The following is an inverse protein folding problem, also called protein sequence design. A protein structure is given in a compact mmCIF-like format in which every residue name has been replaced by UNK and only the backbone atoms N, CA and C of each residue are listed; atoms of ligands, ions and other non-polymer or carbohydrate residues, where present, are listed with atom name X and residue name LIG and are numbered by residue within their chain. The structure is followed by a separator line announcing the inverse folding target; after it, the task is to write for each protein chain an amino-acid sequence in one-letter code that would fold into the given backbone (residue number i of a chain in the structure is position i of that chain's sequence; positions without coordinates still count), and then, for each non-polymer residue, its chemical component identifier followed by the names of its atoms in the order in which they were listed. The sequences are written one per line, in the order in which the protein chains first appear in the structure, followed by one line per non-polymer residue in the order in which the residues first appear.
data_IF_152583075275
#
_entry.id   IF_152583075275
#
_cell.length_a   1.000
_cell.length_b   1.000
_cell.length_c   1.000
_cell.angle_alpha   90.00
_cell.angle_beta   90.00
_cell.angle_gamma   90.00
#
_symmetry.space_group_name_H-M   'P 1'
#
loop_
_entity.id
_entity.type
_entity.pdbx_description
1 polymer ?
#
# COMPACT_ATOMS: atom_id res chain seq x y z
N UNK A 1 20.63 48.81 4.67
CA UNK A 1 20.82 47.95 3.82
C UNK A 1 20.91 47.21 4.15
N UNK A 2 20.98 45.71 3.59
CA UNK A 2 19.62 45.43 2.72
C UNK A 2 19.23 44.20 3.24
N UNK A 3 18.09 43.51 2.80
CA UNK A 3 17.34 43.26 1.45
C UNK A 3 17.89 41.84 1.11
N UNK A 4 16.79 40.94 1.65
CA UNK A 4 17.21 39.60 0.66
C UNK A 4 15.48 39.33 0.44
N UNK A 5 15.28 39.87 -0.86
CA UNK A 5 14.29 39.52 -2.08
C UNK A 5 14.86 38.00 -2.32
N UNK A 6 13.62 37.22 -2.62
CA UNK A 6 14.30 36.60 -3.73
C UNK A 6 14.20 35.24 -3.83
N UNK A 7 13.01 34.47 -3.59
CA UNK A 7 12.64 33.05 -4.16
C UNK A 7 11.91 32.96 -4.89
N UNK A 8 11.60 32.81 -6.01
CA UNK A 8 10.03 32.48 -6.81
C UNK A 8 9.46 31.59 -6.53
N UNK A 9 8.13 31.86 -6.22
CA UNK A 9 7.13 31.26 -6.47
C UNK A 9 6.56 30.90 -7.66
N UNK A 10 6.71 29.48 -8.10
CA UNK A 10 5.82 28.70 -9.36
C UNK A 10 5.70 27.23 -9.45
N UNK A 11 4.59 26.78 -9.90
CA UNK A 11 4.14 25.51 -10.11
C UNK A 11 4.14 24.71 -9.58
N UNK A 12 3.04 24.73 -8.49
CA UNK A 12 1.87 23.36 -8.34
C UNK A 12 0.63 24.02 -8.66
N UNK A 13 0.31 23.48 -10.04
CA UNK A 13 -1.15 23.45 -10.57
C UNK A 13 -1.75 21.98 -10.12
N UNK A 14 -3.24 23.03 -8.75
CA UNK A 14 -3.75 21.45 -9.32
C UNK A 14 -5.45 22.25 -9.10
N UNK A 15 -6.02 22.16 -10.05
CA UNK A 15 -7.63 22.88 -10.16
C UNK A 15 -8.38 21.86 -9.77
N UNK A 16 -9.06 21.92 -8.01
CA UNK A 16 -10.17 21.13 -7.99
C UNK A 16 -10.95 21.50 -9.17
N UNK A 17 -11.85 19.96 -9.21
CA UNK A 17 -13.07 20.08 -10.17
C UNK A 17 -13.90 18.93 -9.73
N UNK A 18 -14.68 18.63 -8.82
CA UNK A 18 -16.22 18.36 -8.83
C UNK A 18 -15.95 16.52 -8.83
N UNK A 19 -16.69 15.80 -7.95
CA UNK A 19 -16.91 14.82 -7.54
C UNK A 19 -18.57 14.75 -8.32
N UNK A 20 -18.76 13.92 -9.46
CA UNK A 20 -20.16 13.70 -10.15
C UNK A 20 -20.52 12.38 -9.61
N UNK A 21 -21.05 12.00 -7.83
CA UNK A 21 -21.95 10.98 -8.08
C UNK A 21 -22.68 10.21 -9.24
N UNK A 22 -22.36 9.16 -9.64
CA UNK A 22 -22.98 8.39 -11.27
C UNK A 22 -23.40 7.01 -10.22
N UNK A 23 -25.18 6.98 -10.13
CA UNK A 23 -25.67 6.04 -9.47
C UNK A 23 -25.68 4.98 -10.79
N UNK A 24 -24.97 3.36 -9.92
CA UNK A 24 -24.83 2.29 -10.89
C UNK A 24 -26.68 1.56 -11.27
N UNK A 25 -26.88 1.35 -12.38
CA UNK A 25 -28.17 0.46 -12.40
C UNK A 25 -27.33 -0.42 -13.41
N UNK A 26 -27.66 -1.87 -12.70
CA UNK A 26 -27.03 -3.03 -13.65
C UNK A 26 -28.46 -3.55 -14.73
N UNK A 27 -27.90 -3.76 -15.64
CA UNK A 27 -29.28 -4.70 -16.49
C UNK A 27 -28.39 -5.98 -16.18
N UNK A 28 -29.45 -7.07 -15.51
CA UNK A 28 -29.18 -8.78 -15.86
C UNK A 28 -29.43 -9.05 -17.43
N UNK A 29 -28.36 -10.10 -17.90
CA UNK A 29 -29.40 -11.21 -18.42
C UNK A 29 -28.22 -12.27 -18.76
N UNK A 30 -27.89 -13.22 -18.40
CA UNK A 30 -28.15 -15.12 -19.22
C UNK A 30 -27.96 -14.72 -20.72
N UNK A 31 -27.15 -15.52 -21.85
CA UNK A 31 -27.33 -16.94 -21.85
C UNK A 31 -25.97 -17.73 -22.25
N UNK A 32 -25.72 -19.46 -22.36
CA UNK A 32 -24.51 -19.30 -22.40
C UNK A 32 -24.55 -19.93 -24.35
N UNK A 33 -23.37 -20.01 -24.59
CA UNK A 33 -23.07 -20.88 -25.89
C UNK A 33 -22.27 -21.52 -26.05
N UNK A 34 -22.57 -22.56 -26.62
CA UNK A 34 -21.82 -24.23 -26.92
C UNK A 34 -20.79 -24.20 -28.06
N UNK A 35 -19.72 -24.91 -27.65
CA UNK A 35 -18.58 -25.11 -28.34
C UNK A 35 -19.19 -26.06 -29.71
N UNK A 36 -18.71 -25.65 -31.03
CA UNK A 36 -18.10 -27.08 -32.08
C UNK A 36 -17.79 -27.53 -32.48
N UNK A 37 -17.32 -28.46 -32.73
CA UNK A 37 -15.99 -29.69 -33.13
C UNK A 37 -15.77 -29.30 -34.31
N UNK A 38 -14.21 -29.91 -34.51
CA UNK A 38 -13.26 -29.76 -35.97
C UNK A 38 -14.01 -30.45 -36.54
N UNK A 39 -13.69 -29.71 -37.59
CA UNK A 39 -13.57 -30.82 -39.25
C UNK A 39 -12.87 -30.06 -40.25
N UNK A 40 -11.54 -30.55 -41.09
CA UNK A 40 -10.69 -29.73 -41.49
C UNK A 40 -11.71 -30.15 -42.72
N UNK A 41 -11.31 -29.14 -44.11
CA UNK A 41 -11.30 -29.07 -45.93
C UNK A 41 -10.76 -27.82 -45.99
N UNK A 42 -10.03 -27.90 -46.81
CA UNK A 42 -9.03 -27.01 -47.99
C UNK A 42 -10.38 -25.79 -48.85
N UNK A 43 -9.96 -24.54 -48.93
CA UNK A 43 -10.08 -24.11 -50.11
C UNK A 43 -10.68 -22.64 -50.01
N UNK A 44 -9.94 -21.53 -50.68
CA UNK A 44 -10.36 -20.29 -51.25
C UNK A 44 -9.41 -19.43 -49.82
N UNK A 45 -9.30 -18.29 -50.51
CA UNK A 45 -9.08 -16.92 -49.51
C UNK A 45 -10.05 -15.78 -50.04
N UNK A 46 -10.60 -15.48 -49.31
CA UNK A 46 -11.54 -14.03 -49.28
C UNK A 46 -10.56 -12.84 -49.04
N UNK A 47 -10.28 -12.22 -50.33
CA UNK A 47 -10.14 -10.86 -49.89
C UNK A 47 -11.38 -9.47 -49.02
N UNK A 48 -11.06 -9.30 -48.03
CA UNK A 48 -11.49 -7.98 -47.79
C UNK A 48 -10.81 -7.11 -46.75
N UNK A 49 -10.41 -6.27 -46.61
CA UNK A 49 -9.90 -4.99 -45.82
C UNK A 49 -11.15 -4.87 -45.09
N UNK A 50 -10.71 -5.08 -44.00
CA UNK A 50 -11.33 -4.62 -42.55
C UNK A 50 -9.82 -3.72 -41.67
N UNK A 51 -10.48 -2.70 -41.38
CA UNK A 51 -10.10 -1.64 -40.40
C UNK A 51 -9.65 -2.24 -39.24
N UNK A 52 -9.26 -2.15 -38.01
CA UNK A 52 -8.86 -2.55 -37.34
C UNK A 52 -9.46 -1.29 -36.65
N UNK A 53 -10.89 -2.31 -35.56
CA UNK A 53 -11.84 -1.56 -34.78
C UNK A 53 -10.71 -0.88 -33.60
N UNK A 54 -11.06 0.62 -33.68
CA UNK A 54 -10.56 1.17 -32.33
C UNK A 54 -10.61 0.69 -30.59
N UNK A 55 -9.76 0.05 -30.30
CA UNK A 55 -9.84 -0.52 -28.82
C UNK A 55 -9.91 0.81 -28.25
N UNK A 56 -11.19 0.83 -27.79
CA UNK A 56 -11.70 1.85 -26.69
C UNK A 56 -10.78 1.55 -25.42
N UNK A 57 -9.75 2.30 -25.31
CA UNK A 57 -8.86 2.12 -23.99
C UNK A 57 -9.78 2.31 -22.96
N UNK A 58 -10.73 1.51 -22.61
CA UNK A 58 -11.41 1.54 -20.85
C UNK A 58 -10.15 1.72 -19.93
N UNK A 59 -9.73 2.94 -19.66
CA UNK A 59 -8.75 2.74 -18.52
C UNK A 59 -9.71 2.24 -17.60
N UNK A 60 -9.36 1.56 -17.03
CA UNK A 60 -9.58 1.12 -15.78
C UNK A 60 -9.04 1.54 -14.43
N UNK A 61 -9.77 2.96 -13.94
CA UNK A 61 -9.47 3.77 -13.07
C UNK A 61 -9.47 2.70 -12.00
N UNK A 62 -8.28 2.20 -11.43
CA UNK A 62 -8.07 1.73 -10.22
C UNK A 62 -8.31 2.08 -9.01
N UNK A 63 -9.40 1.47 -8.14
CA UNK A 63 -9.82 2.30 -6.87
C UNK A 63 -8.60 3.17 -6.38
N UNK A 64 -8.95 4.52 -5.92
CA UNK A 64 -7.49 4.93 -5.14
C UNK A 64 -7.57 4.22 -3.87
N UNK A 65 -6.52 3.80 -3.64
CA UNK A 65 -6.44 2.79 -2.25
C UNK A 65 -6.50 3.91 -1.45
N UNK A 66 -7.29 3.52 -0.22
CA UNK A 66 -7.94 4.15 1.14
C UNK A 66 -7.36 4.08 2.06
N UNK A 67 -6.27 4.64 2.10
CA UNK A 67 -5.28 4.59 3.34
C UNK A 67 -5.38 4.43 4.66
N UNK A 68 -7.19 4.42 5.11
CA UNK A 68 -7.81 4.11 6.27
C UNK A 68 -7.90 2.87 6.28
N UNK A 69 -8.07 2.29 4.89
CA UNK A 69 -8.43 0.73 4.81
C UNK A 69 -7.17 0.06 5.23
N UNK A 70 -5.86 0.30 4.64
CA UNK A 70 -4.64 -0.34 5.23
C UNK A 70 -4.16 -0.01 6.96
N UNK A 71 -4.37 0.78 7.46
CA UNK A 71 -4.42 1.27 8.81
C UNK A 71 -5.47 0.24 9.46
N UNK A 72 -6.70 -0.07 8.75
CA UNK A 72 -7.82 -1.08 9.67
C UNK A 72 -6.55 -2.09 9.75
N UNK A 73 -6.59 -3.06 8.29
CA UNK A 73 -5.54 -4.09 8.28
C UNK A 73 -4.30 -4.34 9.22
N UNK A 74 -3.53 -3.15 9.45
CA UNK A 74 -2.35 -3.10 9.81
C UNK A 74 -2.75 -3.20 11.66
N UNK A 75 -3.95 -2.85 11.85
CA UNK A 75 -4.47 -3.11 12.92
C UNK A 75 -5.02 -4.65 13.49
N UNK A 76 -5.16 -5.20 12.59
CA UNK A 76 -6.28 -6.43 12.38
C UNK A 76 -4.89 -7.53 12.34
N UNK A 77 -3.89 -7.31 11.42
CA UNK A 77 -2.72 -7.87 11.88
C UNK A 77 -1.73 -7.85 12.94
N UNK A 78 -2.07 -6.37 13.86
CA UNK A 78 -1.63 -6.47 15.57
C UNK A 78 -2.10 -7.00 16.09
N UNK A 79 -3.36 -7.25 16.60
CA UNK A 79 -4.25 -7.85 17.03
C UNK A 79 -3.68 -9.63 16.66
N UNK A 80 -3.73 -9.98 15.57
CA UNK A 80 -3.15 -11.41 15.30
C UNK A 80 -1.88 -11.57 15.96
N UNK A 81 -1.32 -10.68 15.94
CA UNK A 81 0.30 -10.28 16.76
C UNK A 81 0.21 -10.75 18.19
N UNK A 82 -0.93 -10.59 18.59
CA UNK A 82 -1.03 -10.18 19.88
C UNK A 82 -1.78 -12.00 20.37
N UNK A 83 -2.89 -11.89 19.93
CA UNK A 83 -3.18 -13.46 19.94
C UNK A 83 -2.03 -14.50 20.37
N UNK A 84 -1.16 -14.47 18.96
CA UNK A 84 -0.16 -15.25 18.84
C UNK A 84 1.02 -15.23 19.48
N UNK A 85 1.02 -14.04 20.71
CA UNK A 85 1.73 -14.12 21.56
C UNK A 85 1.47 -14.41 22.87
N UNK A 86 0.01 -14.50 23.29
CA UNK A 86 -0.76 -14.88 24.49
C UNK A 86 -0.35 -16.91 23.98
N UNK A 87 -0.92 -17.16 22.82
CA UNK A 87 -0.28 -18.68 22.49
C UNK A 87 0.86 -18.99 22.78
N UNK A 88 1.94 -18.08 23.20
CA UNK A 88 3.42 -18.38 23.53
C UNK A 88 4.05 -18.77 21.78
N UNK A 89 3.25 -18.25 20.67
CA UNK A 89 4.12 -18.06 19.35
C UNK A 89 4.71 -16.90 19.11
N UNK A 90 5.39 -16.43 20.13
CA UNK A 90 6.39 -15.86 19.98
C UNK A 90 6.94 -15.52 18.48
N UNK A 91 7.65 -16.37 17.53
CA UNK A 91 8.49 -15.75 16.84
C UNK A 91 7.13 -15.41 15.70
N UNK A 92 5.96 -16.16 15.12
CA UNK A 92 5.01 -15.87 14.73
C UNK A 92 4.10 -14.65 15.19
N UNK A 93 4.22 -14.34 16.34
CA UNK A 93 4.02 -13.03 17.15
C UNK A 93 4.82 -11.67 16.36
N UNK A 94 5.95 -12.04 16.52
CA UNK A 94 7.08 -10.90 16.13
C UNK A 94 6.74 -10.84 14.53
N UNK A 95 6.59 -11.96 13.58
CA UNK A 95 6.79 -11.53 11.95
C UNK A 95 5.46 -10.94 11.81
N UNK A 96 4.24 -10.91 12.87
CA UNK A 96 2.75 -10.22 12.34
C UNK A 96 3.30 -8.85 12.80
N UNK A 97 3.91 -8.30 14.15
CA UNK A 97 3.83 -7.16 14.66
C UNK A 97 5.12 -6.44 13.60
N UNK A 98 5.79 -7.11 13.06
CA UNK A 98 6.84 -6.56 11.78
C UNK A 98 5.54 -6.11 10.81
N UNK A 99 4.95 -6.61 10.37
CA UNK A 99 3.72 -7.16 8.92
C UNK A 99 2.80 -5.67 9.16
N UNK A 100 2.46 -5.72 10.31
CA UNK A 100 1.52 -4.52 10.71
C UNK A 100 2.25 -2.95 10.86
N UNK A 101 3.47 -3.20 11.37
CA UNK A 101 4.35 -2.20 11.17
C UNK A 101 4.75 -1.35 9.69
N UNK A 102 5.25 -2.21 8.65
CA UNK A 102 5.17 -2.26 7.42
C UNK A 102 4.18 -1.63 6.43
N UNK A 103 2.52 -2.06 6.92
CA UNK A 103 1.31 -1.59 6.32
C UNK A 103 0.93 -0.55 6.65
N UNK A 104 1.40 -0.10 8.10
CA UNK A 104 0.98 1.27 8.42
C UNK A 104 1.93 2.27 8.46
N UNK A 105 3.13 1.76 7.70
CA UNK A 105 4.00 2.56 6.71
C UNK A 105 3.33 2.72 5.15
N UNK A 106 3.30 1.76 5.09
CA UNK A 106 3.03 1.30 3.21
C UNK A 106 1.52 2.54 3.41
N UNK A 107 0.89 2.67 4.10
CA UNK A 107 -0.39 3.36 4.47
C UNK A 107 0.00 4.73 5.19
N UNK A 108 1.35 5.31 5.53
CA UNK A 108 1.33 6.64 5.66
C UNK A 108 2.19 6.93 4.53
N UNK A 109 2.99 6.42 3.51
CA UNK A 109 3.31 7.05 2.14
C UNK A 109 2.73 6.61 1.41
N UNK A 110 1.58 6.10 1.46
CA UNK A 110 0.18 6.32 0.08
C UNK A 110 -0.35 7.64 0.65
N UNK A 111 -0.80 8.08 1.82
CA UNK A 111 -1.09 9.56 2.05
C UNK A 111 -0.74 10.39 1.91
N UNK A 112 0.87 10.46 1.83
CA UNK A 112 1.55 11.58 1.80
C UNK A 112 2.23 11.81 0.64
N UNK A 113 1.68 10.86 -0.72
CA UNK A 113 2.57 10.49 -1.75
C UNK A 113 1.78 10.24 -2.82
N UNK A 114 0.60 9.91 -2.76
CA UNK A 114 -0.79 9.03 -3.25
C UNK A 114 -0.28 7.85 -3.99
N UNK A 115 1.00 7.02 -3.68
CA UNK A 115 1.22 5.84 -4.15
C UNK A 115 1.65 4.94 -2.77
N UNK A 116 1.32 3.53 -2.84
CA UNK A 116 1.35 2.77 -2.25
C UNK A 116 2.98 1.95 -2.36
N UNK A 117 3.53 1.69 -1.59
CA UNK A 117 5.19 1.37 -2.00
C UNK A 117 4.71 -0.18 -2.31
N UNK A 118 5.28 -1.08 -3.58
CA UNK A 118 5.06 -2.45 -3.71
C UNK A 118 5.77 -3.33 -3.15
N UNK A 119 6.99 -2.81 -2.47
CA UNK A 119 7.97 -3.58 -2.02
C UNK A 119 8.86 -3.23 -0.76
N UNK A 120 9.37 -4.05 0.37
CA UNK A 120 9.41 -3.36 1.63
C UNK A 120 11.41 -2.50 1.15
N UNK A 121 11.87 -2.76 0.32
CA UNK A 121 12.78 -2.11 0.12
C UNK A 121 12.02 -0.55 -0.52
N UNK A 122 11.19 -0.25 -1.03
CA UNK A 122 10.34 0.93 -1.20
C UNK A 122 9.60 1.52 -0.14
N UNK A 123 9.11 1.00 0.50
CA UNK A 123 8.99 1.14 1.99
C UNK A 123 9.95 2.14 2.89
N UNK A 124 10.81 1.60 2.80
CA UNK A 124 12.00 1.95 4.02
C UNK A 124 12.26 3.21 3.15
N UNK A 125 12.74 3.38 1.73
CA UNK A 125 13.32 4.67 0.59
C UNK A 125 12.48 5.51 0.78
N UNK A 126 11.12 4.96 0.69
CA UNK A 126 9.59 6.30 1.01
C UNK A 126 9.72 6.95 2.54
N UNK A 127 9.38 5.60 3.87
CA UNK A 127 9.91 6.31 4.80
C UNK A 127 10.75 7.32 5.45
N UNK A 128 12.36 6.93 4.74
CA UNK A 128 13.30 7.80 4.46
C UNK A 128 13.32 9.35 4.06
N UNK A 129 12.56 9.13 2.40
CA UNK A 129 12.29 10.20 2.38
C UNK A 129 11.22 11.47 2.84
N UNK A 130 10.55 10.61 3.20
CA UNK A 130 9.82 11.47 4.42
C UNK A 130 10.43 12.39 5.65
N UNK A 131 11.39 11.52 5.81
CA UNK A 131 11.92 12.17 7.21
C UNK A 131 12.84 13.37 6.65
N UNK A 132 13.61 12.84 5.70
CA UNK A 132 14.26 14.16 4.70
C UNK A 132 13.82 15.25 4.19
N UNK A 133 12.64 15.57 3.98
CA UNK A 133 11.50 16.28 4.16
C UNK A 133 10.93 17.39 5.61
N UNK A 134 10.99 16.63 6.13
CA UNK A 134 10.46 17.27 7.90
C UNK A 134 10.60 16.03 9.19
N UNK A 135 11.30 16.42 9.83
CA UNK A 135 11.88 15.64 11.16
C UNK A 135 10.93 15.73 12.01
N UNK A 136 9.23 15.56 11.73
CA UNK A 136 8.30 14.54 12.18
C UNK A 136 8.68 13.29 11.71
N UNK A 137 8.94 13.08 11.07
CA UNK A 137 8.97 11.61 10.91
C UNK A 137 10.44 10.67 10.84
N UNK A 138 11.19 11.40 11.90
CA UNK A 138 13.02 10.99 12.59
C UNK A 138 12.11 9.50 13.58
N UNK A 139 11.15 9.95 14.26
CA UNK A 139 10.91 8.86 15.81
C UNK A 139 10.40 7.45 14.92
N UNK A 140 10.04 7.61 13.84
CA UNK A 140 9.06 6.26 12.70
C UNK A 140 10.50 5.68 12.68
N UNK A 141 11.29 6.19 11.82
CA UNK A 141 12.52 6.22 11.08
C UNK A 141 13.33 4.75 12.00
N UNK A 142 13.64 5.41 13.43
CA UNK A 142 14.03 4.76 14.14
C UNK A 142 13.40 3.30 14.55
N UNK A 143 11.76 3.51 15.12
CA UNK A 143 11.08 2.09 15.47
C UNK A 143 10.97 1.42 14.13
N UNK A 144 10.90 1.71 12.91
CA UNK A 144 10.84 1.09 11.61
C UNK A 144 11.96 0.19 11.72
N UNK A 145 13.09 0.82 11.70
CA UNK A 145 14.31 0.17 11.74
C UNK A 145 14.88 -1.05 12.23
N UNK A 146 14.34 -0.77 13.66
CA UNK A 146 14.28 -1.91 15.13
C UNK A 146 13.58 -3.16 14.71
N UNK A 147 12.43 -2.63 14.15
CA UNK A 147 11.09 -3.49 13.94
C UNK A 147 12.12 -4.60 13.13
N UNK A 148 12.61 -4.27 11.78
CA UNK A 148 12.85 -4.52 10.69
C UNK A 148 13.98 -5.92 11.09
N UNK A 149 14.89 -4.89 11.64
CA UNK A 149 16.12 -5.70 11.96
C UNK A 149 16.07 -6.83 13.24
N UNK A 150 14.97 -5.99 14.52
CA UNK A 150 14.86 -7.11 15.52
C UNK A 150 13.82 -8.04 15.61
N UNK A 151 12.33 -7.67 15.25
CA UNK A 151 11.34 -8.65 14.98
C UNK A 151 11.15 -9.33 14.07
N UNK A 152 11.27 -8.83 12.72
CA UNK A 152 11.88 -9.72 11.42
C UNK A 152 13.03 -10.17 11.35
N UNK A 153 14.19 -9.94 11.17
CA UNK A 153 15.40 -10.35 10.88
C UNK A 153 15.99 -11.08 11.81
N UNK A 154 16.14 -10.66 13.61
CA UNK A 154 16.43 -11.27 14.22
C UNK A 154 15.51 -12.16 15.56
N UNK A 155 14.29 -12.22 15.98
CA UNK A 155 13.02 -13.14 16.05
C UNK A 155 12.76 -14.17 15.48
N UNK A 156 12.15 -13.75 14.12
CA UNK A 156 11.42 -14.46 13.34
C UNK A 156 11.89 -15.47 12.32
N UNK A 157 13.00 -14.53 11.43
CA UNK A 157 14.23 -15.75 10.68
C UNK A 157 14.73 -16.07 11.35
N UNK A 158 15.60 -15.71 12.20
CA UNK A 158 16.63 -16.14 12.78
C UNK A 158 16.24 -17.16 14.17
N UNK A 159 15.10 -17.39 14.70
CA UNK A 159 14.69 -17.48 15.92
C UNK A 159 15.22 -17.19 17.14
N UNK A 160 16.32 -15.96 16.95
CA UNK A 160 16.79 -15.43 18.47
C UNK A 160 15.81 -14.38 19.04
N UNK A 161 14.68 -15.13 19.54
CA UNK A 161 13.62 -13.95 20.28
C UNK A 161 14.36 -13.71 21.79
N UNK A 162 14.99 -12.29 21.99
CA UNK A 162 15.54 -11.94 23.04
C UNK A 162 14.37 -11.01 24.48
N UNK A 163 14.68 -11.04 25.07
CA UNK A 163 13.71 -10.15 26.58
C UNK A 163 12.60 -9.08 25.66
N UNK A 164 13.56 -8.46 24.85
CA UNK A 164 12.43 -7.20 24.65
C UNK A 164 11.71 -7.52 23.74
N UNK A 165 11.33 -8.44 22.86
CA UNK A 165 10.69 -9.19 21.56
C UNK A 165 8.88 -8.72 22.29
N UNK A 166 8.76 -9.23 23.23
CA UNK A 166 6.88 -9.17 23.66
C UNK A 166 6.73 -7.68 23.93
N UNK A 167 7.73 -7.16 24.75
CA UNK A 167 7.60 -5.09 24.44
C UNK A 167 7.20 -4.71 23.28
N UNK A 168 8.18 -5.02 22.30
CA UNK A 168 8.26 -4.41 21.05
C UNK A 168 7.15 -5.54 20.06
N UNK A 169 6.79 -6.41 20.30
CA UNK A 169 5.01 -6.60 19.58
C UNK A 169 4.50 -5.87 20.23
N UNK A 170 3.68 -5.47 21.36
CA UNK A 170 3.00 -4.35 22.02
C UNK A 170 3.24 -2.91 21.81
N UNK A 171 4.26 -2.31 21.60
CA UNK A 171 4.33 -1.61 21.48
C UNK A 171 4.37 -0.96 19.74
N UNK A 172 4.13 -2.20 18.95
CA UNK A 172 3.61 -1.86 17.68
C UNK A 172 2.08 -1.20 17.83
N UNK A 173 1.37 -1.42 18.54
CA UNK A 173 0.23 -0.57 18.20
C UNK A 173 0.42 1.42 18.57
N UNK A 174 1.51 1.72 19.11
CA UNK A 174 1.91 2.81 19.68
C UNK A 174 2.65 3.75 18.35
N UNK A 175 3.22 2.27 17.39
CA UNK A 175 3.69 3.23 16.21
C UNK A 175 2.72 3.37 15.06
N UNK A 176 2.16 2.52 15.07
CA UNK A 176 0.50 2.33 13.71
C UNK A 176 -0.07 3.75 14.38
N UNK A 177 -0.35 4.13 15.63
CA UNK A 177 -1.43 4.93 15.71
C UNK A 177 -0.61 6.83 15.62
N UNK A 178 1.02 6.55 15.56
CA UNK A 178 1.58 7.79 15.87
C UNK A 178 2.17 8.06 13.79
N UNK A 179 2.05 6.94 13.27
CA UNK A 179 1.92 6.95 11.68
C UNK A 179 0.58 7.31 11.35
N UNK A 180 -0.80 6.59 11.82
CA UNK A 180 -1.97 7.66 11.57
C UNK A 180 -1.94 8.56 11.59
N UNK A 181 -1.60 9.59 13.18
CA UNK A 181 -1.85 11.18 13.13
C UNK A 181 -0.62 11.49 12.04
N UNK A 182 0.00 11.24 11.33
CA UNK A 182 1.16 11.27 10.56
C UNK A 182 0.84 11.13 9.20
N UNK A 183 0.04 10.85 8.83
CA UNK A 183 -1.13 10.43 7.91
C UNK A 183 -1.82 11.66 7.52
N UNK A 184 -2.65 12.17 8.71
CA UNK A 184 -4.01 13.01 8.87
C UNK A 184 -3.42 14.98 9.01
N UNK A 185 -2.14 14.83 9.65
CA UNK A 185 -1.35 16.21 9.64
C UNK A 185 -1.25 16.74 8.11
#
# INVERSE_FOLDING_TARGET
MPLLDGIPQSKLWWDGTTAVSASCTEPASTTPFATPKRNAAYGKRPTTSETPSVWHLHSCMTPVQDYAAIFADARDVHAQALERLEHGDIRDAAEKAWRATKRATDALILARTGGEPPTTAMTTEGLLALARASNAYENLVGRYFTRISYLHGTCFYNGMCGPDTERRIRETADYIRDAERLASA
#
